data_IF_279611905616
#
_entry.id   IF_279611905616
#
_cell.length_a   1.000
_cell.length_b   1.000
_cell.length_c   1.000
_cell.angle_alpha   90.00
_cell.angle_beta   90.00
_cell.angle_gamma   90.00
#
_symmetry.space_group_name_H-M   'P 1'
#
loop_
_entity.id
_entity.type
_entity.pdbx_description
1 polymer ?
#
# COMPACT_ATOMS: atom_id res chain seq x y z
N UNK A 1 -0.95 -5.55 7.05
CA UNK A 1 -1.67 -5.63 5.67
C UNK A 1 -0.89 -7.18 5.27
N UNK A 2 -1.68 -8.27 4.94
CA UNK A 2 -0.54 -9.37 4.24
C UNK A 2 -0.20 -10.25 5.87
N UNK A 3 -0.67 -10.36 7.19
CA UNK A 3 0.12 -10.82 8.31
C UNK A 3 -0.60 -12.22 8.63
N UNK A 4 -1.95 -12.27 7.73
CA UNK A 4 -2.75 -13.84 7.52
C UNK A 4 -2.22 -14.95 7.51
N UNK A 5 -1.42 -14.65 6.27
CA UNK A 5 -0.40 -15.22 5.48
C UNK A 5 1.09 -15.78 5.94
N UNK A 6 1.69 -15.22 7.00
CA UNK A 6 2.94 -15.26 7.46
C UNK A 6 3.30 -16.65 7.53
N UNK A 7 2.53 -17.24 8.24
CA UNK A 7 2.37 -18.39 9.40
C UNK A 7 1.97 -19.56 8.30
N UNK A 8 1.17 -19.46 6.81
CA UNK A 8 0.85 -20.29 5.81
C UNK A 8 2.37 -21.08 5.36
N UNK A 9 1.92 -22.27 5.36
CA UNK A 9 2.88 -23.54 5.21
C UNK A 9 2.69 -23.88 3.57
N UNK A 10 3.71 -23.09 3.05
CA UNK A 10 3.59 -23.30 1.65
C UNK A 10 3.88 -24.79 1.07
N UNK A 11 4.98 -25.38 1.84
CA UNK A 11 5.69 -26.33 1.35
C UNK A 11 4.17 -27.84 1.45
N UNK A 12 3.61 -27.42 2.55
CA UNK A 12 2.40 -28.31 2.47
C UNK A 12 1.42 -28.45 1.78
N UNK A 13 1.13 -27.31 0.67
CA UNK A 13 -0.04 -26.65 -0.07
C UNK A 13 0.95 -27.09 -1.75
N UNK A 14 0.81 -28.14 -1.78
CA UNK A 14 1.29 -28.58 -3.05
C UNK A 14 -0.15 -28.51 -4.13
N UNK A 15 0.07 -27.36 -5.25
CA UNK A 15 -0.79 -26.61 -6.13
C UNK A 15 -0.34 -25.72 -6.99
N UNK A 16 -0.42 -25.46 -7.81
CA UNK A 16 -0.15 -24.90 -9.45
C UNK A 16 -0.06 -23.66 -8.96
N UNK A 17 -1.29 -22.94 -8.67
CA UNK A 17 -2.15 -21.66 -8.30
C UNK A 17 -3.09 -21.60 -7.12
N UNK A 18 -3.37 -20.45 -6.98
CA UNK A 18 -4.29 -20.18 -5.53
C UNK A 18 -5.22 -18.87 -6.45
N UNK A 19 -6.40 -18.72 -5.50
CA UNK A 19 -7.18 -17.12 -5.37
C UNK A 19 -7.49 -16.58 -4.36
N UNK A 20 -7.03 -15.80 -3.77
CA UNK A 20 -8.28 -14.99 -2.78
C UNK A 20 -9.11 -14.52 -3.73
N UNK A 21 -10.12 -14.40 -2.38
CA UNK A 21 -11.47 -13.74 -2.85
C UNK A 21 -11.60 -12.57 -1.47
N UNK A 22 -11.50 -11.41 -2.21
CA UNK A 22 -11.12 -10.45 -0.85
C UNK A 22 -11.16 -9.18 -1.91
N UNK A 23 -11.73 -9.22 -3.42
CA UNK A 23 -11.53 -8.04 -4.12
C UNK A 23 -13.15 -7.04 -3.86
N UNK A 24 -13.73 -6.28 -4.61
CA UNK A 24 -14.56 -5.53 -4.15
C UNK A 24 -15.72 -5.81 -5.28
N UNK A 25 -15.04 -5.62 -6.91
CA UNK A 25 -16.27 -5.88 -8.14
C UNK A 25 -16.72 -7.13 -8.37
N UNK A 26 -17.45 -7.96 -8.17
CA UNK A 26 -17.88 -9.17 -8.81
C UNK A 26 -16.73 -9.73 -9.59
N UNK A 27 -17.05 -8.75 -10.86
CA UNK A 27 -16.80 -8.86 -12.07
C UNK A 27 -14.99 -8.74 -12.01
N UNK A 28 -14.28 -8.51 -11.09
CA UNK A 28 -12.41 -8.68 -10.81
C UNK A 28 -12.03 -9.40 -10.75
N UNK A 29 -10.57 -9.39 -11.40
CA UNK A 29 -9.61 -10.38 -11.40
C UNK A 29 -8.38 -9.86 -11.48
N UNK A 30 -7.66 -9.24 -10.30
CA UNK A 30 -7.05 -8.22 -9.95
C UNK A 30 -5.26 -8.98 -10.14
N UNK A 31 -4.76 -8.97 -10.20
CA UNK A 31 -3.26 -9.60 -10.24
C UNK A 31 -1.98 -8.21 -10.07
N UNK A 32 -2.56 -7.25 -9.81
CA UNK A 32 -1.35 -6.32 -9.95
C UNK A 32 -1.40 -5.24 -8.57
N UNK A 33 -0.67 -4.80 -7.92
CA UNK A 33 -0.84 -4.35 -6.47
C UNK A 33 0.50 -3.43 -6.39
N UNK A 34 0.25 -2.30 -5.41
CA UNK A 34 1.38 -1.35 -4.96
C UNK A 34 2.08 -1.66 -4.70
N UNK A 35 3.29 -1.72 -4.73
CA UNK A 35 4.63 -1.63 -3.76
C UNK A 35 4.43 -0.30 -3.00
N UNK A 36 5.00 -1.18 -1.44
CA UNK A 36 4.36 -0.55 -0.22
C UNK A 36 5.64 -0.19 0.77
N UNK A 37 5.67 0.87 1.14
CA UNK A 37 6.88 1.14 1.89
C UNK A 37 6.42 2.07 3.62
N UNK A 38 6.53 2.40 4.66
CA UNK A 38 6.53 2.71 5.41
C UNK A 38 8.11 3.71 5.85
N UNK A 39 7.73 5.04 6.28
CA UNK A 39 8.50 5.93 6.63
C UNK A 39 8.12 6.64 8.23
N UNK A 40 9.24 6.41 8.71
CA UNK A 40 9.20 7.24 9.98
C UNK A 40 10.20 8.16 9.93
N UNK A 41 9.97 9.60 9.76
CA UNK A 41 10.75 10.69 10.42
C UNK A 41 10.41 11.47 11.35
N UNK A 42 12.00 11.59 12.29
CA UNK A 42 12.18 11.78 13.45
C UNK A 42 12.89 13.20 12.98
N UNK A 43 12.74 13.92 14.41
CA UNK A 43 12.87 15.53 14.22
C UNK A 43 13.83 16.35 16.18
N UNK A 44 14.41 16.44 15.61
CA UNK A 44 15.52 17.01 17.15
C UNK A 44 15.44 18.44 17.09
N UNK A 45 14.55 18.72 18.30
CA UNK A 45 14.58 20.40 19.03
C UNK A 45 15.35 20.91 19.66
N UNK A 46 15.47 21.95 19.98
CA UNK A 46 16.22 22.85 21.47
C UNK A 46 14.99 23.26 21.66
N UNK A 47 14.92 23.28 22.87
CA UNK A 47 13.95 24.12 23.82
C UNK A 47 14.40 24.85 24.98
N UNK A 48 14.61 26.04 24.72
CA UNK A 48 14.65 27.41 25.49
C UNK A 48 13.10 27.65 26.00
N UNK A 49 13.70 29.08 27.06
CA UNK A 49 12.39 29.69 27.57
C UNK A 49 12.25 30.49 26.47
N UNK A 50 11.14 30.78 26.33
CA UNK A 50 10.70 31.60 25.25
C UNK A 50 11.30 32.96 24.85
N UNK A 51 11.13 33.76 25.82
CA UNK A 51 11.67 34.97 26.45
C UNK A 51 13.07 34.87 25.65
N UNK A 52 14.01 34.00 26.05
CA UNK A 52 15.57 33.89 25.75
C UNK A 52 15.62 32.91 24.46
N UNK A 53 14.92 32.59 23.60
CA UNK A 53 15.00 31.83 22.57
C UNK A 53 15.09 31.97 20.93
N UNK A 54 15.48 33.83 21.03
CA UNK A 54 16.07 34.47 19.83
C UNK A 54 17.66 33.47 19.48
N UNK A 55 17.34 32.82 18.09
CA UNK A 55 18.22 32.29 17.68
C UNK A 55 19.30 31.36 17.97
N UNK A 56 18.47 30.47 19.18
CA UNK A 56 18.98 29.49 20.08
C UNK A 56 17.98 28.33 19.93
N UNK A 57 16.51 28.81 19.59
CA UNK A 57 15.52 27.36 19.78
C UNK A 57 15.55 27.12 18.75
N UNK A 58 15.24 25.54 18.38
CA UNK A 58 14.58 24.94 17.29
C UNK A 58 13.45 23.99 17.91
N UNK A 59 12.42 24.44 17.03
CA UNK A 59 11.36 23.78 17.32
C UNK A 59 11.31 22.45 16.69
N UNK A 60 11.56 20.96 17.02
CA UNK A 60 10.55 20.17 16.29
C UNK A 60 9.65 19.90 16.10
N UNK A 61 8.41 20.36 16.34
CA UNK A 61 7.35 20.44 15.51
C UNK A 61 7.00 21.20 14.69
N UNK A 62 7.69 22.36 14.42
CA UNK A 62 8.01 23.36 13.15
C UNK A 62 8.89 22.39 12.08
N UNK A 63 9.98 22.10 12.36
CA UNK A 63 10.68 21.22 11.49
C UNK A 63 9.95 20.32 11.14
N UNK A 64 8.97 19.09 11.56
CA UNK A 64 8.31 18.71 10.85
C UNK A 64 7.15 18.78 10.22
N UNK A 65 6.38 20.24 10.35
CA UNK A 65 5.56 20.90 9.08
C UNK A 65 6.87 21.57 7.90
N UNK A 66 7.59 21.84 8.27
CA UNK A 66 8.64 22.07 7.26
C UNK A 66 8.27 21.42 6.30
N UNK A 67 9.03 19.86 7.02
CA UNK A 67 9.36 18.75 6.20
C UNK A 67 7.97 18.61 5.42
N UNK A 68 6.70 18.08 5.94
CA UNK A 68 5.76 17.85 5.71
C UNK A 68 5.37 18.61 4.44
N UNK A 69 5.39 19.84 4.35
CA UNK A 69 4.86 20.87 3.47
C UNK A 69 5.82 20.63 2.17
N UNK A 70 7.39 20.58 2.13
CA UNK A 70 7.97 19.96 1.58
C UNK A 70 7.93 19.02 0.21
N UNK A 71 7.10 18.02 0.77
CA UNK A 71 6.80 17.17 -0.47
C UNK A 71 5.89 17.43 -1.36
N UNK A 72 5.46 16.26 -2.12
CA UNK A 72 4.82 16.54 -3.69
C UNK A 72 3.29 16.99 -2.90
N UNK A 73 2.63 18.30 -2.68
CA UNK A 73 1.26 18.63 -2.32
C UNK A 73 -0.08 17.32 -2.88
N UNK A 74 0.85 17.29 -4.27
CA UNK A 74 -0.71 16.20 -5.07
C UNK A 74 -0.38 14.90 -5.23
N UNK A 75 0.58 14.54 -4.41
CA UNK A 75 0.55 13.00 -4.31
C UNK A 75 0.44 12.91 -3.52
N UNK A 76 -0.95 12.70 -3.08
CA UNK A 76 -1.27 12.36 -1.67
C UNK A 76 -2.86 11.51 -2.00
N UNK A 77 -3.47 10.41 -1.29
CA UNK A 77 -4.46 9.70 -1.29
C UNK A 77 -5.76 10.70 -2.01
N UNK A 78 -6.23 11.89 -1.37
CA UNK A 78 -6.86 12.69 -1.93
C UNK A 78 -6.84 13.15 -3.31
N UNK A 79 -5.62 12.89 -4.07
CA UNK A 79 -5.42 13.61 -4.91
C UNK A 79 -4.71 12.65 -6.08
N UNK A 80 -5.02 11.53 -5.93
CA UNK A 80 -4.52 10.47 -6.50
C UNK A 80 -5.55 9.22 -7.32
N UNK A 81 -5.26 8.83 -8.42
CA UNK A 81 -6.34 7.69 -8.55
C UNK A 81 -5.84 6.77 -9.72
N UNK A 82 -6.47 5.56 -9.92
CA UNK A 82 -5.40 4.50 -10.93
C UNK A 82 -3.82 4.33 -10.36
N UNK A 83 -3.18 3.96 -11.06
CA UNK A 83 -1.67 3.99 -10.98
C UNK A 83 -1.07 4.96 -9.99
N UNK A 84 -1.73 6.09 -10.38
CA UNK A 84 -1.15 6.76 -9.63
C UNK A 84 -0.23 6.84 -7.76
N UNK A 85 0.59 6.68 -7.49
CA UNK A 85 1.28 6.80 -6.13
C UNK A 85 1.18 7.94 -5.25
N UNK A 86 1.18 8.06 -4.02
CA UNK A 86 0.99 8.76 -3.35
C UNK A 86 2.48 8.23 -1.55
N UNK A 87 2.44 9.63 -1.11
CA UNK A 87 2.74 9.66 0.70
C UNK A 87 1.07 10.09 1.08
N UNK A 88 1.30 9.43 2.36
CA UNK A 88 0.02 9.37 3.09
C UNK A 88 0.17 9.41 4.73
N UNK A 89 0.58 10.81 5.42
CA UNK A 89 0.52 10.97 6.99
C UNK A 89 -0.31 10.61 7.33
N UNK A 90 -0.06 9.36 7.97
CA UNK A 90 -0.52 8.86 9.07
C UNK A 90 -0.71 8.86 10.51
N UNK A 91 0.16 9.66 10.83
CA UNK A 91 0.21 9.84 12.08
C UNK A 91 1.69 11.36 12.24
N UNK A 92 1.02 11.83 13.19
CA UNK A 92 1.82 13.08 13.97
C UNK A 92 1.40 13.42 15.29
N UNK A 93 3.13 13.37 15.58
CA UNK A 93 3.30 13.28 17.20
C UNK A 93 4.50 14.75 17.33
N UNK A 94 4.49 15.33 18.21
CA UNK A 94 5.55 16.45 18.60
C UNK A 94 5.59 17.32 19.47
N UNK A 95 6.81 17.59 20.19
CA UNK A 95 6.40 18.70 21.09
C UNK A 95 7.88 19.61 20.62
N UNK A 96 8.07 20.82 21.48
CA UNK A 96 9.49 21.44 20.95
C UNK A 96 10.74 20.86 20.60
N UNK A 97 10.83 19.82 21.82
CA UNK A 97 12.48 19.15 21.73
C UNK A 97 12.35 17.85 20.46
N UNK A 98 10.95 17.32 20.41
CA UNK A 98 11.23 15.79 19.38
C UNK A 98 9.85 16.26 18.79
N UNK A 99 10.22 15.72 17.62
CA UNK A 99 8.65 15.38 16.71
C UNK A 99 9.01 13.94 16.13
N UNK A 100 7.75 13.38 15.56
CA UNK A 100 7.65 12.19 14.48
C UNK A 100 6.35 12.44 13.87
N UNK A 101 6.90 11.94 12.47
CA UNK A 101 5.98 11.74 11.52
C UNK A 101 6.31 10.54 10.88
N UNK A 102 4.53 9.88 10.67
CA UNK A 102 4.51 8.49 10.15
C UNK A 102 3.77 8.50 8.80
N UNK A 103 4.62 8.30 7.45
CA UNK A 103 4.32 7.73 6.30
C UNK A 103 3.97 6.26 5.90
N UNK A 104 3.05 6.32 4.83
CA UNK A 104 2.78 5.22 4.44
C UNK A 104 3.01 5.47 2.62
N UNK A 105 4.40 4.64 2.04
CA UNK A 105 4.31 5.17 0.48
C UNK A 105 3.41 4.07 -0.38
N UNK A 106 2.98 4.36 -1.73
CA UNK A 106 2.57 3.30 -2.06
C UNK A 106 2.72 4.37 -3.68
N UNK A 107 2.97 2.94 -4.39
CA UNK A 107 2.90 3.15 -6.26
C UNK A 107 3.06 1.90 -6.76
N UNK A 108 2.22 1.72 -7.93
CA UNK A 108 2.78 0.47 -9.07
C UNK A 108 3.66 0.63 -9.57
N UNK A 109 4.23 1.41 -9.87
CA UNK A 109 5.83 1.40 -10.39
C UNK A 109 6.50 1.20 -9.85
N UNK A 110 7.93 0.01 -9.62
CA UNK A 110 8.58 0.09 -8.94
C UNK A 110 9.96 1.10 -9.19
N UNK A 111 9.99 1.77 -10.21
CA UNK A 111 10.93 3.11 -10.64
C UNK A 111 10.59 4.11 -9.48
N UNK A 112 9.16 4.52 -9.77
CA UNK A 112 8.34 5.59 -8.98
C UNK A 112 8.31 5.47 -7.64
N UNK A 113 8.66 4.52 -7.19
CA UNK A 113 8.38 4.00 -5.76
C UNK A 113 9.61 4.29 -5.17
N UNK A 114 11.12 3.70 -5.88
CA UNK A 114 12.22 4.27 -5.64
C UNK A 114 12.32 5.56 -4.95
N UNK A 115 11.71 5.95 -6.18
CA UNK A 115 12.15 8.11 -6.66
C UNK A 115 10.99 8.49 -5.44
N UNK A 116 10.48 8.19 -4.83
CA UNK A 116 9.81 8.51 -4.26
C UNK A 116 10.19 8.41 -2.71
N UNK A 117 11.08 7.52 -1.81
CA UNK A 117 11.59 7.21 -1.11
C UNK A 117 12.87 7.84 -1.27
N UNK A 118 13.41 8.43 -2.18
CA UNK A 118 14.70 8.79 -2.22
C UNK A 118 14.21 10.20 -2.27
N UNK A 119 13.35 10.73 -2.67
CA UNK A 119 12.78 12.04 -2.07
C UNK A 119 12.89 12.61 -0.56
N UNK A 120 12.07 11.85 -0.14
CA UNK A 120 11.78 11.71 1.19
C UNK A 120 13.08 11.76 2.37
N UNK A 121 14.14 11.21 1.39
CA UNK A 121 15.57 11.26 2.38
C UNK A 121 16.42 12.81 1.93
N UNK A 122 15.88 12.80 0.26
CA UNK A 122 16.67 14.34 -0.15
C UNK A 122 15.80 15.62 1.06
N UNK A 123 14.87 15.01 0.94
CA UNK A 123 14.01 16.70 1.79
C UNK A 123 14.48 16.36 3.30
N UNK A 124 15.25 15.44 3.48
CA UNK A 124 15.57 15.34 5.37
C UNK A 124 16.99 16.17 4.93
N UNK A 125 17.64 15.44 3.81
CA UNK A 125 19.41 16.08 3.88
C UNK A 125 19.66 17.52 3.37
N UNK A 126 18.41 18.15 3.02
CA UNK A 126 18.61 19.48 2.92
C UNK A 126 17.80 20.13 4.24
N UNK A 127 17.36 19.78 5.01
CA UNK A 127 16.77 20.30 6.17
C UNK A 127 18.01 19.70 7.01
N UNK A 128 18.54 19.04 6.96
CA UNK A 128 20.20 18.72 7.95
C UNK A 128 20.98 19.83 7.27
N UNK A 129 21.28 20.46 6.08
CA UNK A 129 22.25 21.84 5.85
C UNK A 129 22.12 22.64 6.18
N UNK A 130 20.25 22.81 6.49
CA UNK A 130 19.71 24.10 7.50
C UNK A 130 20.04 24.00 8.44
N UNK A 131 19.52 23.15 9.22
CA UNK A 131 19.19 23.21 10.83
C UNK A 131 20.73 21.88 11.35
N UNK A 132 21.43 21.64 11.13
CA UNK A 132 22.03 20.49 11.33
C UNK A 132 21.48 19.06 10.97
N UNK A 133 22.25 17.74 12.16
CA UNK A 133 21.90 16.61 11.98
C UNK A 133 20.56 16.35 12.79
N UNK A 134 19.47 16.68 12.57
CA UNK A 134 18.07 16.88 13.41
C UNK A 134 17.08 16.66 12.50
N UNK A 135 17.22 15.92 11.17
CA UNK A 135 15.88 15.47 10.91
C UNK A 135 16.39 14.00 9.87
N UNK A 136 15.85 12.89 10.67
CA UNK A 136 16.17 11.13 10.60
C UNK A 136 15.30 10.75 9.81
N UNK A 137 15.44 10.08 8.90
CA UNK A 137 14.36 9.28 8.12
C UNK A 137 14.78 7.18 8.03
N UNK A 138 13.85 6.74 8.52
CA UNK A 138 14.00 5.13 8.64
C UNK A 138 12.42 4.84 7.57
N UNK A 139 12.95 4.14 6.31
CA UNK A 139 11.89 3.65 5.71
C UNK A 139 12.20 2.02 5.33
N UNK A 140 11.28 1.36 5.75
CA UNK A 140 10.77 0.33 5.40
C UNK A 140 10.21 -0.73 4.77
N UNK A 141 10.24 -1.36 3.57
CA UNK A 141 9.66 -2.11 2.74
C UNK A 141 8.46 -2.79 3.36
N UNK A 142 7.42 -2.62 2.53
CA UNK A 142 6.10 -3.51 3.51
C UNK A 142 5.97 -4.86 2.43
N UNK A 143 5.56 -4.88 0.86
CA UNK A 143 5.59 -5.29 0.45
C UNK A 143 5.64 -4.79 -1.36
N UNK A 144 5.24 -5.74 -1.95
CA UNK A 144 5.63 -5.35 -3.69
C UNK A 144 4.45 -5.84 -4.55
N UNK A 145 4.52 -4.81 -6.05
CA UNK A 145 3.59 -5.42 -6.34
C UNK A 145 3.88 -6.84 -7.22
N UNK A 146 2.61 -7.58 -6.92
CA UNK A 146 2.76 -9.02 -7.21
C UNK A 146 2.85 -9.41 -8.66
N UNK A 147 2.42 -8.71 -9.32
CA UNK A 147 2.91 -8.36 -10.62
C UNK A 147 4.43 -8.99 -11.58
N UNK A 148 5.22 -8.43 -10.79
CA UNK A 148 6.62 -8.59 -11.06
C UNK A 148 6.85 -10.47 -10.43
N UNK A 149 6.21 -10.74 -9.56
CA UNK A 149 6.47 -12.10 -9.15
C UNK A 149 5.74 -13.51 -10.04
N UNK A 150 4.98 -12.89 -10.61
CA UNK A 150 4.16 -14.06 -11.56
C UNK A 150 4.64 -14.15 -12.66
N UNK A 151 5.67 -13.62 -13.13
CA UNK A 151 6.51 -14.37 -14.66
C UNK A 151 6.44 -14.45 -15.63
N UNK A 152 4.90 -13.64 -16.11
CA UNK A 152 4.52 -13.60 -17.10
C UNK A 152 3.29 -15.07 -17.54
N UNK A 153 3.55 -15.67 -16.31
CA UNK A 153 2.19 -16.81 -15.69
C UNK A 153 1.10 -16.24 -15.90
N UNK A 154 -0.18 -16.37 -16.32
CA UNK A 154 -1.25 -16.47 -16.83
C UNK A 154 -2.25 -16.99 -16.56
N UNK A 155 -1.65 -18.42 -16.25
CA UNK A 155 -2.65 -19.46 -16.46
C UNK A 155 -3.92 -19.12 -15.89
N UNK A 156 -4.01 -18.62 -14.35
CA UNK A 156 -4.75 -18.28 -12.98
C UNK A 156 -5.35 -17.32 -13.47
N UNK A 157 -4.98 -16.17 -13.69
CA UNK A 157 -5.84 -15.12 -14.66
C UNK A 157 -7.08 -15.65 -15.48
N UNK A 158 -6.58 -16.48 -16.55
CA UNK A 158 -7.19 -16.85 -17.48
C UNK A 158 -8.17 -17.78 -17.57
N UNK A 159 -7.77 -18.57 -16.36
CA UNK A 159 -9.03 -19.80 -15.90
C UNK A 159 -9.98 -19.20 -14.98
N UNK A 160 -9.53 -17.59 -14.39
CA UNK A 160 -10.79 -17.15 -13.61
C UNK A 160 -11.45 -16.25 -14.32
N UNK A 161 -11.04 -15.42 -15.51
CA UNK A 161 -11.87 -14.41 -16.55
C UNK A 161 -12.37 -15.53 -17.66
N UNK A 162 -11.96 -16.94 -18.05
CA UNK A 162 -13.07 -17.98 -18.46
C UNK A 162 -13.95 -18.27 -17.79
N UNK A 163 -13.95 -18.61 -16.52
CA UNK A 163 -15.13 -19.02 -15.60
C UNK A 163 -16.09 -17.37 -15.39
N UNK A 164 -15.84 -16.67 -15.43
CA UNK A 164 -16.58 -15.64 -14.96
C UNK A 164 -17.60 -15.28 -16.59
N UNK A 165 -16.50 -15.38 -17.30
CA UNK A 165 -17.64 -15.49 -18.66
C UNK A 165 -18.78 -16.94 -19.58
N UNK A 166 -18.27 -18.16 -18.44
CA UNK A 166 -19.05 -19.09 -18.15
C UNK A 166 -20.28 -18.91 -17.47
N UNK A 167 -20.17 -17.51 -16.36
CA UNK A 167 -21.32 -17.29 -15.34
C UNK A 167 -22.07 -15.97 -15.99
N UNK A 168 -21.65 -15.60 -17.25
CA UNK A 168 -22.62 -14.35 -17.81
C UNK A 168 -21.73 -13.02 -17.18
N UNK A 169 -20.82 -13.10 -16.76
CA UNK A 169 -19.90 -11.67 -16.06
C UNK A 169 -18.58 -11.52 -17.01
N UNK A 170 -19.15 -10.37 -17.17
CA UNK A 170 -17.48 -9.82 -17.73
C UNK A 170 -16.41 -9.55 -17.16
N UNK A 171 -15.19 -10.19 -17.17
CA UNK A 171 -14.38 -10.15 -16.48
C UNK A 171 -13.65 -9.05 -16.96
N UNK A 172 -13.18 -7.96 -16.19
CA UNK A 172 -12.56 -7.08 -15.78
C UNK A 172 -10.84 -7.07 -14.80
N UNK A 173 -10.15 -6.29 -15.18
CA UNK A 173 -8.56 -6.73 -13.99
C UNK A 173 -8.15 -5.07 -13.82
N UNK A 174 -8.23 -4.25 -12.65
CA UNK A 174 -8.20 -2.99 -12.56
C UNK A 174 -6.62 -3.30 -11.03
N UNK A 175 -5.84 -2.82 -11.13
CA UNK A 175 -4.39 -2.52 -10.49
C UNK A 175 -5.53 -2.05 -9.22
N UNK A 176 -4.99 -2.90 -7.82
CA UNK A 176 -5.50 -2.82 -6.56
C UNK A 176 -4.50 -1.39 -6.29
N UNK A 177 -5.28 -0.59 -5.29
CA UNK A 177 -4.55 0.48 -4.42
C UNK A 177 -4.16 0.15 -3.07
N UNK A 178 -4.11 -1.39 -3.36
CA UNK A 178 -3.32 -1.77 -1.75
C UNK A 178 -2.74 -3.17 -1.82
N UNK A 179 -2.53 -3.75 -0.72
CA UNK A 179 -2.14 -5.26 -0.89
C UNK A 179 -2.98 -6.40 -0.54
N UNK A 180 -2.58 -7.48 -0.91
CA UNK A 180 -3.77 -8.63 -0.94
C UNK A 180 -2.96 -9.62 -0.01
N UNK A 181 -3.46 -10.52 0.80
CA UNK A 181 -2.90 -11.73 1.46
C UNK A 181 -2.46 -12.74 -0.28
N UNK A 182 -2.98 -12.46 -0.91
CA UNK A 182 -2.31 -13.11 -2.15
C UNK A 182 -1.38 -12.42 -3.06
N UNK A 183 -1.23 -11.10 -2.80
CA UNK A 183 0.24 -10.66 -3.37
C UNK A 183 1.27 -10.71 -2.29
N UNK A 184 1.02 -11.55 -1.32
CA UNK A 184 2.47 -11.94 -0.53
C UNK A 184 2.14 -13.61 -0.78
N UNK A 185 1.82 -14.25 -1.15
CA UNK A 185 1.53 -15.62 -1.82
C UNK A 185 2.31 -15.67 -2.61
N UNK A 186 1.72 -14.56 -3.75
CA UNK A 186 2.47 -14.94 -5.16
C UNK A 186 4.25 -14.39 -4.33
N UNK A 187 4.54 -13.61 -3.70
CA UNK A 187 5.87 -13.11 -3.84
C UNK A 187 6.79 -14.22 -2.96
N UNK A 188 5.70 -15.48 -2.76
CA UNK A 188 6.60 -16.25 -1.73
C UNK A 188 6.79 -17.70 -2.91
N UNK A 189 6.39 -17.32 -3.94
CA UNK A 189 6.37 -18.45 -5.27
C UNK A 189 4.85 -18.96 -5.40
N UNK A 190 3.70 -19.23 -4.88
CA UNK A 190 2.04 -19.24 -5.09
C UNK A 190 1.86 -18.09 -5.44
N UNK A 191 1.71 -18.21 -6.95
CA UNK A 191 0.71 -17.04 -7.73
C UNK A 191 -0.93 -17.36 -7.17
N UNK A 192 -1.33 -16.16 -6.87
CA UNK A 192 -2.82 -15.85 -6.18
C UNK A 192 -2.93 -14.91 -6.34
N UNK A 193 -3.64 -14.60 -8.19
CA UNK A 193 -4.38 -13.40 -7.85
C UNK A 193 -5.77 -13.38 -7.37
N UNK A 194 -6.17 -12.33 -7.38
CA UNK A 194 -7.63 -11.83 -6.28
C UNK A 194 -8.52 -11.92 -6.92
N UNK A 195 -9.67 -12.25 -6.61
CA UNK A 195 -11.37 -12.12 -6.80
C UNK A 195 -12.26 -11.48 -6.14
N UNK A 196 -13.11 -10.79 -7.11
CA UNK A 196 -14.05 -10.01 -6.32
C UNK A 196 -15.12 -10.61 -5.44
N UNK A 197 -15.86 -10.07 -4.07
CA UNK A 197 -16.61 -10.67 -3.18
C UNK A 197 -18.15 -9.98 -3.78
N UNK A 198 -17.94 -8.63 -4.59
CA UNK A 198 -19.14 -8.81 -4.77
C UNK A 198 -19.67 -7.23 -3.37
N UNK A 199 -18.77 -7.29 -2.48
CA UNK A 199 -18.87 -6.42 -1.34
C UNK A 199 -18.50 -4.98 -1.93
N UNK A 200 -18.59 -4.15 -0.83
CA UNK A 200 -18.73 -2.05 -1.29
C UNK A 200 -18.21 -1.63 0.17
N UNK A 201 -17.72 -0.39 0.29
CA UNK A 201 -17.31 0.60 1.62
C UNK A 201 -16.27 -0.50 2.36
N UNK A 202 -15.49 -0.77 1.59
CA UNK A 202 -14.59 -1.34 2.78
C UNK A 202 -13.67 -0.77 4.06
N UNK A 203 -13.35 -1.31 5.21
CA UNK A 203 -12.76 -0.35 6.04
C UNK A 203 -13.42 0.81 6.58
N UNK A 204 -14.75 1.05 6.18
CA UNK A 204 -15.82 1.80 6.24
C UNK A 204 -17.13 1.35 7.03
N UNK A 205 -17.59 2.39 8.23
CA UNK A 205 -18.92 2.01 8.90
C UNK A 205 -20.47 1.87 8.19
N UNK A 206 -20.01 1.59 7.02
CA UNK A 206 -21.25 1.33 6.02
C UNK A 206 -21.01 0.01 5.08
N UNK A 207 -19.76 -0.46 5.23
CA UNK A 207 -19.46 -1.59 4.86
C UNK A 207 -20.73 -2.60 4.51
N UNK A 208 -20.83 -3.22 3.18
CA UNK A 208 -21.98 -4.38 3.38
C UNK A 208 -21.57 -5.44 2.29
N UNK A 209 -22.10 -6.19 1.98
CA UNK A 209 -21.71 -7.13 0.72
C UNK A 209 -23.51 -8.13 0.28
N UNK A 210 -23.61 -7.89 -1.00
CA UNK A 210 -24.71 -8.44 -1.87
C UNK A 210 -24.94 -9.74 -1.70
N UNK A 211 -26.06 -10.35 -1.03
CA UNK A 211 -26.34 -12.00 -0.79
C UNK A 211 -25.98 -12.43 -2.52
N UNK A 212 -26.98 -11.99 -3.47
CA UNK A 212 -26.72 -12.64 -4.35
C UNK A 212 -25.34 -12.39 -4.98
N UNK A 213 -24.77 -11.47 -5.03
CA UNK A 213 -23.03 -11.39 -5.33
C UNK A 213 -22.17 -12.35 -4.86
N UNK A 214 -22.76 -12.78 -3.58
CA UNK A 214 -21.49 -13.91 -2.57
C UNK A 214 -22.27 -15.16 -3.44
N UNK A 215 -23.59 -15.54 -3.35
CA UNK A 215 -24.44 -16.37 -4.42
C UNK A 215 -23.59 -16.85 -5.91
N UNK A 216 -23.40 -15.45 -6.54
CA UNK A 216 -23.00 -15.70 -8.40
C UNK A 216 -21.31 -15.87 -7.65
N UNK A 217 -20.91 -15.77 -6.79
CA UNK A 217 -18.95 -15.90 -6.49
C UNK A 217 -18.76 -17.55 -6.32
N UNK A 218 -19.91 -17.68 -5.43
CA UNK A 218 -19.77 -19.52 -5.29
C UNK A 218 -19.90 -20.02 -6.95
N UNK A 219 -20.74 -19.78 -7.76
CA UNK A 219 -21.02 -20.24 -9.08
C UNK A 219 -19.85 -19.81 -9.91
N UNK A 220 -18.90 -19.15 -9.74
CA UNK A 220 -17.78 -19.06 -10.44
C UNK A 220 -16.63 -19.36 -9.73
N UNK A 221 -16.54 -19.88 -8.70
CA UNK A 221 -15.69 -20.49 -8.00
C UNK A 221 -16.11 -21.92 -8.54
N UNK A 222 -16.88 -22.33 -8.32
CA UNK A 222 -17.46 -24.07 -8.64
C UNK A 222 -16.79 -24.38 -10.09
N UNK A 223 -16.74 -23.04 -11.34
CA UNK A 223 -16.29 -23.08 -12.68
C UNK A 223 -14.83 -23.20 -12.86
N UNK A 224 -14.10 -22.14 -11.73
CA UNK A 224 -12.39 -22.10 -11.09
C UNK A 224 -12.31 -23.49 -11.31
N UNK A 225 -12.41 -24.52 -10.23
CA UNK A 225 -12.54 -26.18 -9.81
C UNK A 225 -12.66 -27.05 -11.07
N UNK A 226 -13.59 -26.54 -11.62
CA UNK A 226 -14.26 -27.79 -12.97
C UNK A 226 -12.91 -27.70 -13.92
#
# INVERSE_FOLDING_TARGET
MGRGVENFELDKFSVDYAFTIDGDRIDSVDYETFNAAQAVVTFEGTSIHPGDAKDRMVNASLLAMEYASSLPKKQTPSHTQGRQGFYHLVGMEGICEDAKLTYIIRNHSKQSFISQKQKMQAVADKMNEKYGNRVHVVIRDQYENMRQYMHGDMRSVNKAKYALRQCNVTPISTPIRGGTDGAMLTARGLICPNLGTGSFNHHGRFEFASIQKMEKMVEIVLKIVE
#
